data_IF_247034525552
#
_entry.id   IF_247034525552
#
_cell.length_a   1.000
_cell.length_b   1.000
_cell.length_c   1.000
_cell.angle_alpha   90.00
_cell.angle_beta   90.00
_cell.angle_gamma   90.00
#
_symmetry.space_group_name_H-M   'P 1'
#
loop_
_entity.id
_entity.type
_entity.pdbx_description
1 polymer ?
#
# COMPACT_ATOMS: atom_id res chain seq x y z
N UNK A 1 20.64 26.63 -3.79
CA UNK A 1 20.45 25.45 -3.64
C UNK A 1 19.35 24.83 -2.64
N UNK A 2 18.13 24.29 -2.97
CA UNK A 2 17.09 24.27 -1.87
C UNK A 2 16.98 23.22 -1.90
N UNK A 3 17.34 23.03 -0.25
CA UNK A 3 17.03 21.77 0.45
C UNK A 3 15.69 21.29 0.45
N UNK A 4 15.34 20.10 -0.52
CA UNK A 4 13.49 19.80 -0.33
C UNK A 4 13.70 18.67 0.92
N UNK A 5 13.49 19.71 2.36
CA UNK A 5 13.08 18.91 3.30
C UNK A 5 12.05 17.90 3.20
N UNK A 6 12.40 16.60 2.89
CA UNK A 6 11.08 15.67 2.83
C UNK A 6 10.95 15.52 4.21
N UNK A 7 10.08 16.35 4.63
CA UNK A 7 9.61 16.28 5.87
C UNK A 7 8.77 14.87 6.42
N UNK A 8 9.32 14.19 6.97
CA UNK A 8 9.61 13.18 7.84
C UNK A 8 7.79 13.17 8.56
N UNK A 9 6.92 13.35 7.59
CA UNK A 9 5.31 13.21 8.37
C UNK A 9 5.93 11.86 9.43
N UNK A 10 5.56 12.23 10.68
CA UNK A 10 5.75 10.73 11.49
C UNK A 10 4.21 10.19 11.71
N UNK A 11 4.47 8.89 10.55
CA UNK A 11 3.09 8.43 10.47
C UNK A 11 2.90 7.70 11.95
N UNK A 12 0.96 8.59 12.16
CA UNK A 12 0.69 7.75 13.39
C UNK A 12 0.40 6.23 13.43
N UNK A 13 1.22 5.69 14.01
CA UNK A 13 1.04 4.35 14.57
C UNK A 13 -0.40 3.93 14.44
N UNK A 14 -1.04 4.34 15.37
CA UNK A 14 -2.58 4.10 15.69
C UNK A 14 -3.36 4.30 14.68
N UNK A 15 -3.18 4.97 13.87
CA UNK A 15 -4.48 5.63 12.78
C UNK A 15 -3.76 4.68 11.80
N UNK A 16 -2.83 4.41 11.47
CA UNK A 16 -2.11 3.19 10.58
C UNK A 16 -3.18 2.20 10.97
N UNK A 17 -2.59 1.55 11.96
CA UNK A 17 -3.23 -0.15 11.95
C UNK A 17 -5.01 0.03 12.01
N UNK A 18 -5.60 0.95 12.11
CA UNK A 18 -6.89 1.36 11.62
C UNK A 18 -6.98 0.89 10.30
N UNK A 19 -6.56 1.17 9.16
CA UNK A 19 -6.11 0.95 8.02
C UNK A 19 -5.97 -0.64 7.53
N UNK A 20 -5.46 -1.54 8.54
CA UNK A 20 -5.30 -2.86 8.24
C UNK A 20 -6.86 -3.58 8.17
N UNK A 21 -7.15 -4.48 6.94
CA UNK A 21 -8.08 -4.64 6.67
C UNK A 21 -8.96 -4.28 5.84
N UNK A 22 -8.70 -2.83 5.16
CA UNK A 22 -9.07 -1.97 4.07
C UNK A 22 -8.62 -2.87 2.82
N UNK A 23 -9.55 -2.86 2.22
CA UNK A 23 -9.46 -3.20 0.48
C UNK A 23 -9.49 -2.37 -0.27
N UNK A 24 -8.55 -2.76 -0.79
CA UNK A 24 -8.07 -1.98 -2.34
C UNK A 24 -8.02 -2.33 -3.47
N UNK A 25 -8.57 -1.55 -4.65
CA UNK A 25 -8.21 -1.91 -5.82
C UNK A 25 -7.27 -1.32 -6.85
N UNK A 26 -5.93 -2.30 -6.65
CA UNK A 26 -4.83 -1.96 -7.45
C UNK A 26 -4.73 -2.55 -8.82
N UNK A 27 -4.60 -1.51 -9.83
CA UNK A 27 -4.54 -1.84 -11.45
C UNK A 27 -3.64 -3.20 -11.46
N UNK A 28 -3.57 -4.45 -12.12
CA UNK A 28 -2.63 -5.09 -12.31
C UNK A 28 -1.25 -5.01 -12.95
N UNK A 29 -1.09 -3.84 -13.53
CA UNK A 29 -0.22 -3.18 -14.21
C UNK A 29 0.81 -2.56 -13.05
N UNK A 30 0.49 -2.53 -11.81
CA UNK A 30 1.55 -2.25 -10.76
C UNK A 30 2.47 -3.71 -10.23
N UNK A 31 2.00 -4.85 -10.81
CA UNK A 31 2.61 -6.19 -10.82
C UNK A 31 3.10 -6.58 -11.62
N UNK A 32 4.69 -6.75 -11.45
CA UNK A 32 5.11 -7.73 -12.82
C UNK A 32 4.46 -8.82 -13.02
N UNK A 33 4.77 -8.43 -14.41
CA UNK A 33 4.35 -9.74 -15.30
C UNK A 33 2.75 -9.99 -15.48
N UNK A 34 1.57 -8.82 -15.08
CA UNK A 34 0.67 -8.45 -15.28
C UNK A 34 0.79 -7.22 -16.06
N UNK A 35 0.38 -6.89 -17.56
CA UNK A 35 0.11 -6.25 -18.68
C UNK A 35 -1.91 -6.64 -18.90
N UNK A 36 -2.55 -6.60 -18.21
CA UNK A 36 -4.15 -6.20 -18.14
C UNK A 36 -4.34 -5.19 -17.69
N UNK A 37 -5.44 -4.85 -18.09
CA UNK A 37 -6.13 -3.49 -17.56
C UNK A 37 -6.65 -3.76 -16.89
N UNK A 38 -6.84 -5.10 -16.29
CA UNK A 38 -8.04 -5.29 -14.63
C UNK A 38 -7.59 -4.09 -13.52
N UNK A 39 -8.52 -4.60 -12.74
CA UNK A 39 -8.13 -4.28 -11.39
C UNK A 39 -7.76 -5.50 -10.18
N UNK A 40 -6.72 -5.60 -9.26
CA UNK A 40 -6.87 -6.77 -8.38
C UNK A 40 -7.23 -6.56 -6.96
N UNK A 41 -8.46 -6.87 -6.67
CA UNK A 41 -9.08 -6.51 -5.41
C UNK A 41 -7.43 -7.24 -4.15
N UNK A 42 -7.23 -6.07 -3.26
CA UNK A 42 -5.97 -6.80 -2.65
C UNK A 42 -6.61 -6.02 -1.04
N UNK A 43 -6.14 -6.36 0.16
CA UNK A 43 -6.47 -6.06 1.31
C UNK A 43 -4.99 -5.86 1.92
N UNK A 44 -5.18 -4.61 2.98
CA UNK A 44 -3.91 -4.51 4.06
C UNK A 44 -3.61 -5.31 4.78
N UNK A 45 -2.92 -5.93 4.85
CA UNK A 45 -2.64 -7.36 5.74
C UNK A 45 -1.88 -7.09 7.24
N UNK A 46 -0.86 -6.33 6.84
CA UNK A 46 0.16 -5.92 8.02
C UNK A 46 0.63 -4.27 7.37
N UNK A 47 1.08 -3.94 8.68
CA UNK A 47 2.13 -2.66 8.46
C UNK A 47 3.37 -3.07 9.02
N UNK A 48 4.37 -2.82 8.02
CA UNK A 48 5.85 -2.44 8.75
C UNK A 48 6.68 -1.37 8.80
N UNK A 49 6.21 -0.43 10.14
CA UNK A 49 7.48 0.30 10.11
C UNK A 49 8.86 0.02 9.98
N UNK A 50 9.35 -0.82 9.65
CA UNK A 50 10.64 -1.10 9.54
C UNK A 50 11.43 -0.54 8.53
N UNK A 51 10.52 -0.75 7.33
CA UNK A 51 10.44 -0.73 6.04
C UNK A 51 10.76 0.32 5.29
N UNK A 52 11.81 0.49 4.94
CA UNK A 52 12.37 1.50 4.25
C UNK A 52 11.39 2.17 2.86
N UNK A 53 12.00 3.41 2.55
CA UNK A 53 11.28 4.22 1.65
C UNK A 53 9.81 4.63 1.79
N UNK A 54 8.97 4.65 3.15
CA UNK A 54 7.83 4.76 2.84
C UNK A 54 6.75 3.64 2.69
N UNK A 55 7.07 2.21 2.12
CA UNK A 55 6.66 1.32 1.59
C UNK A 55 6.32 0.59 3.40
N UNK A 56 5.25 1.00 4.48
CA UNK A 56 5.10 0.78 5.72
C UNK A 56 3.55 -0.16 5.36
N UNK A 57 3.06 -0.59 4.76
CA UNK A 57 2.02 -1.00 3.96
C UNK A 57 2.17 -2.57 3.06
N UNK A 58 2.19 -3.32 3.84
CA UNK A 58 1.72 -4.43 3.25
C UNK A 58 0.51 -5.01 3.09
N UNK A 59 0.11 -5.09 1.79
CA UNK A 59 -0.78 -5.71 1.18
C UNK A 59 -0.87 -7.00 0.80
N UNK A 60 -2.12 -8.02 0.53
CA UNK A 60 -2.05 -9.41 0.23
C UNK A 60 -3.36 -9.10 -0.61
N UNK A 61 -2.99 -9.61 -2.15
CA UNK A 61 -4.21 -10.24 -2.64
C UNK A 61 -5.09 -11.58 -2.64
N UNK A 62 -5.97 -11.19 -2.93
CA UNK A 62 -7.76 -11.62 -2.67
C UNK A 62 -7.57 -13.20 -3.51
N UNK A 63 -6.64 -13.00 -4.53
CA UNK A 63 -6.14 -14.22 -5.49
C UNK A 63 -4.99 -15.01 -5.26
N UNK A 64 -4.08 -14.10 -3.95
CA UNK A 64 -2.78 -15.29 -3.88
C UNK A 64 -2.68 -14.59 -2.37
N UNK A 65 -3.47 -15.65 -1.31
CA UNK A 65 -3.14 -15.47 -0.45
C UNK A 65 -1.85 -16.03 0.36
N UNK A 66 -1.26 -14.76 1.44
CA UNK A 66 0.21 -15.71 1.39
C UNK A 66 0.97 -14.42 1.17
N UNK A 67 0.49 -13.57 -0.26
CA UNK A 67 1.44 -13.08 -0.87
C UNK A 67 1.35 -11.86 -0.18
N UNK A 68 2.50 -10.92 0.20
CA UNK A 68 2.99 -9.99 1.42
C UNK A 68 3.50 -8.77 0.11
N UNK A 69 2.53 -7.58 -0.39
CA UNK A 69 3.49 -6.73 -1.49
C UNK A 69 3.52 -5.61 -0.42
N UNK A 70 4.86 -5.16 -0.17
CA UNK A 70 4.96 -3.97 -0.15
C UNK A 70 4.38 -2.50 -0.51
N UNK A 71 3.78 -1.32 -0.08
CA UNK A 71 2.72 -1.07 -0.73
C UNK A 71 3.27 0.92 0.15
N UNK A 72 3.38 1.69 -0.52
CA UNK A 72 3.78 3.33 -0.31
C UNK A 72 2.57 3.25 0.52
N UNK A 73 2.63 4.58 1.29
CA UNK A 73 1.36 5.39 2.12
C UNK A 73 0.52 6.11 1.34
N UNK A 74 1.85 6.90 0.47
CA UNK A 74 0.73 7.52 -0.26
C UNK A 74 -0.12 7.11 -1.46
N UNK A 75 0.33 5.76 -2.46
CA UNK A 75 -1.04 5.02 -3.08
C UNK A 75 -1.68 4.25 -2.25
N UNK A 76 -1.89 3.99 -0.54
CA UNK A 76 -3.08 3.36 -0.24
C UNK A 76 -4.32 4.36 -0.42
N UNK A 77 -4.00 5.63 -0.23
CA UNK A 77 -5.42 6.51 -0.70
C UNK A 77 -5.94 6.93 -2.14
N UNK A 78 -4.52 6.25 -2.61
CA UNK A 78 -5.06 5.99 -4.56
C UNK A 78 -5.79 5.17 -4.75
N UNK A 79 -5.52 3.65 -4.37
CA UNK A 79 -6.52 3.03 -4.63
C UNK A 79 -7.53 2.45 -3.11
N UNK A 80 -8.09 2.80 -2.14
CA UNK A 80 -8.57 2.75 -1.38
C UNK A 80 -9.97 2.30 -2.59
N UNK A 81 -10.65 1.21 -2.20
CA UNK A 81 -12.17 0.89 -2.66
C UNK A 81 -12.81 1.80 -2.31
N UNK A 82 -13.27 3.09 -3.07
CA UNK A 82 -13.99 4.13 -2.30
C UNK A 82 -15.51 3.79 -2.77
N UNK A 83 -16.11 2.79 -2.12
CA UNK A 83 -17.86 2.37 -2.33
C UNK A 83 -18.64 3.91 -3.09
#
# INVERSE_FOLDING_TARGET
MSHTIIQHIPINAEWTETLVGICLNIPNRWWPGHHDGGLNQCHIAAIDFHASRAFYFQVELDNEPGAHYAMRYDSVLLYVDDE
#
